data_IF_393006818682
#
_entry.id   IF_393006818682
#
_cell.length_a   1.000
_cell.length_b   1.000
_cell.length_c   1.000
_cell.angle_alpha   90.00
_cell.angle_beta   90.00
_cell.angle_gamma   90.00
#
_symmetry.space_group_name_H-M   'P 1'
#
loop_
_entity.id
_entity.type
_entity.pdbx_description
1 polymer ?
#
# COMPACT_ATOMS: atom_id res chain seq x y z
N UNK A 1 11.84 -9.96 20.73
CA UNK A 1 10.79 -10.42 19.72
C UNK A 1 10.64 -8.90 18.70
N UNK A 2 11.04 -9.33 17.55
CA UNK A 2 10.56 -7.72 16.81
C UNK A 2 9.30 -8.60 16.03
N UNK A 3 8.11 -6.98 15.91
CA UNK A 3 7.22 -7.21 15.00
C UNK A 3 7.20 -6.45 13.92
N UNK A 4 6.87 -7.03 12.67
CA UNK A 4 6.98 -6.92 11.80
C UNK A 4 5.88 -6.14 10.90
N UNK A 5 5.96 -4.89 10.56
CA UNK A 5 4.53 -3.86 10.09
C UNK A 5 4.78 -3.54 8.80
N UNK A 6 4.15 -3.80 7.74
CA UNK A 6 3.71 -3.99 6.48
C UNK A 6 3.00 -2.29 5.90
N UNK A 7 3.45 -1.67 5.35
CA UNK A 7 2.28 -0.09 5.26
C UNK A 7 2.64 -0.60 3.43
N UNK A 8 1.45 -0.77 3.20
CA UNK A 8 1.49 -0.72 1.72
C UNK A 8 0.37 -0.20 0.92
N UNK A 9 0.40 0.83 -0.26
CA UNK A 9 -0.68 2.14 -0.35
C UNK A 9 -0.61 1.89 -1.97
N UNK A 10 -1.32 2.43 -2.64
CA UNK A 10 -1.62 3.27 -3.89
C UNK A 10 -1.99 4.89 -3.63
N UNK A 11 -0.97 5.56 -4.63
CA UNK A 11 -1.36 6.87 -4.40
C UNK A 11 -1.45 7.35 -6.06
N UNK A 12 -2.38 7.74 -6.22
CA UNK A 12 -2.79 8.82 -7.58
C UNK A 12 -1.78 9.99 -7.76
N UNK A 13 -1.53 10.97 -6.78
CA UNK A 13 -1.07 12.19 -7.26
C UNK A 13 -0.80 12.54 -5.85
N UNK A 14 -0.06 11.84 -4.94
CA UNK A 14 0.81 11.86 -4.11
C UNK A 14 0.56 12.27 -2.16
N UNK A 15 -1.37 11.90 -2.25
CA UNK A 15 -1.68 12.66 -1.19
C UNK A 15 -1.60 11.29 -0.27
N UNK A 16 -1.66 10.11 -0.69
CA UNK A 16 -1.55 9.19 -0.01
C UNK A 16 -0.28 8.37 0.45
N UNK A 17 0.43 8.68 -0.55
CA UNK A 17 2.20 8.39 -0.43
C UNK A 17 2.51 9.01 1.39
N UNK A 18 2.30 10.62 1.06
CA UNK A 18 2.66 11.32 1.98
C UNK A 18 1.95 10.65 3.26
N UNK A 19 0.36 10.12 3.64
CA UNK A 19 0.38 9.39 4.52
C UNK A 19 0.89 8.54 4.96
N UNK A 20 1.34 7.49 4.07
CA UNK A 20 1.94 6.19 4.10
C UNK A 20 3.46 6.78 4.60
N UNK A 21 3.97 7.63 4.37
CA UNK A 21 5.34 7.92 5.16
C UNK A 21 5.10 8.77 6.41
N UNK A 22 4.41 8.90 6.79
CA UNK A 22 3.55 9.54 8.29
C UNK A 22 3.33 7.69 8.98
N UNK A 23 2.38 7.01 8.37
CA UNK A 23 2.45 6.19 9.10
C UNK A 23 3.21 5.10 9.64
N UNK A 24 4.33 4.84 8.32
CA UNK A 24 5.68 4.50 8.41
C UNK A 24 6.86 4.97 9.18
N UNK A 25 6.26 6.44 9.49
CA UNK A 25 7.40 6.79 10.72
C UNK A 25 6.72 6.52 11.95
N UNK A 26 5.59 6.69 11.84
CA UNK A 26 4.98 6.31 13.53
C UNK A 26 5.36 5.13 14.21
N UNK A 27 5.06 3.95 12.86
CA UNK A 27 5.28 2.27 13.03
C UNK A 27 6.80 2.26 13.54
N UNK A 28 7.40 2.66 13.16
CA UNK A 28 9.02 2.70 13.05
C UNK A 28 9.39 3.24 14.32
N UNK A 29 8.67 4.35 15.04
CA UNK A 29 8.77 4.89 16.29
C UNK A 29 8.40 4.30 18.00
N UNK A 30 8.05 2.93 17.35
CA UNK A 30 7.64 1.89 18.20
C UNK A 30 9.30 0.96 18.52
N UNK A 31 9.22 0.91 19.95
CA UNK A 31 10.56 0.18 19.97
C UNK A 31 10.29 -1.67 19.48
N UNK A 32 11.54 -1.96 18.61
CA UNK A 32 11.20 -3.24 18.70
C UNK A 32 10.25 -3.85 17.43
N UNK A 33 10.21 -3.04 16.47
CA UNK A 33 9.54 -2.79 15.31
C UNK A 33 9.98 -2.80 14.26
N UNK A 34 9.92 -3.42 13.16
CA UNK A 34 10.70 -3.14 11.47
C UNK A 34 9.71 -2.89 10.73
N UNK A 35 9.94 -2.18 9.64
CA UNK A 35 8.92 -1.35 8.90
C UNK A 35 9.14 -1.41 7.60
N UNK A 36 8.28 -2.25 6.54
CA UNK A 36 8.58 -2.23 5.00
C UNK A 36 7.30 -1.62 4.72
N UNK A 37 7.58 -0.38 3.99
CA UNK A 37 7.26 0.16 2.99
C UNK A 37 7.27 0.00 1.46
N UNK A 38 6.11 -0.29 1.30
CA UNK A 38 5.56 -0.67 -0.53
C UNK A 38 4.64 -0.21 -1.21
N UNK A 39 4.53 0.46 -2.45
CA UNK A 39 3.72 0.34 -3.03
C UNK A 39 3.34 -0.32 -3.84
N UNK A 40 1.50 0.17 -4.43
CA UNK A 40 1.13 -1.02 -5.04
C UNK A 40 1.22 -0.95 -6.48
N UNK A 41 1.65 -2.03 -7.12
CA UNK A 41 1.72 -1.61 -8.84
C UNK A 41 0.71 -0.90 -9.15
N UNK A 42 0.90 0.27 -10.57
CA UNK A 42 -0.12 1.43 -10.77
C UNK A 42 -0.80 -0.35 -12.26
N UNK A 43 -1.75 0.01 -12.61
CA UNK A 43 -2.86 -0.46 -13.35
C UNK A 43 -2.15 -0.01 -15.36
N UNK A 44 -1.95 -0.68 -16.06
CA UNK A 44 -1.29 0.12 -17.45
C UNK A 44 -2.67 0.67 -18.12
N UNK A 45 -3.97 0.31 -17.40
CA UNK A 45 -4.80 1.16 -18.74
C UNK A 45 -5.36 2.71 -17.91
N UNK A 46 -4.60 2.85 -16.68
CA UNK A 46 -4.53 3.89 -15.48
C UNK A 46 -3.55 4.43 -15.83
N UNK A 47 -2.54 4.24 -16.23
CA UNK A 47 -1.08 4.76 -16.31
C UNK A 47 -1.28 5.49 -18.00
N UNK A 48 -1.69 4.78 -18.58
CA UNK A 48 -2.33 5.50 -20.51
C UNK A 48 -3.13 6.80 -19.82
N UNK A 49 -4.48 6.28 -19.20
CA UNK A 49 -5.38 7.19 -18.79
C UNK A 49 -4.41 8.66 -18.36
N UNK A 50 -3.69 8.55 -17.32
CA UNK A 50 -3.44 10.11 -16.55
C UNK A 50 -1.91 10.17 -17.25
N UNK A 51 -1.32 9.35 -17.76
CA UNK A 51 -0.01 9.74 -18.16
C UNK A 51 0.36 11.66 -19.28
N UNK A 52 -0.84 12.10 -19.41
CA UNK A 52 -0.70 13.73 -19.69
C UNK A 52 -0.94 14.72 -18.74
N UNK A 53 -1.14 13.83 -17.44
CA UNK A 53 -1.52 14.95 -16.35
C UNK A 53 -0.01 14.95 -15.70
N UNK A 54 0.43 16.18 -15.50
CA UNK A 54 1.60 16.33 -14.82
C UNK A 54 1.51 16.33 -13.21
N UNK A 55 0.91 16.24 -12.37
CA UNK A 55 0.38 16.44 -11.12
C UNK A 55 0.76 14.65 -10.91
N UNK A 56 0.18 13.93 -11.74
CA UNK A 56 -0.22 12.33 -11.66
C UNK A 56 1.53 11.92 -11.75
N UNK A 57 2.16 12.50 -12.97
CA UNK A 57 3.72 12.06 -13.33
C UNK A 57 4.25 12.35 -12.22
N UNK A 58 4.36 13.34 -12.00
CA UNK A 58 5.09 13.95 -10.44
C UNK A 58 5.21 13.03 -9.48
N UNK A 59 3.74 12.81 -9.10
CA UNK A 59 3.64 11.72 -7.72
C UNK A 59 4.02 10.80 -8.30
N UNK A 60 4.13 9.70 -9.22
CA UNK A 60 4.57 8.79 -9.60
C UNK A 60 5.88 8.91 -9.52
N UNK A 61 7.06 9.23 -10.17
CA UNK A 61 8.41 9.97 -9.93
C UNK A 61 8.81 9.73 -8.49
N UNK A 62 7.88 10.90 -7.90
CA UNK A 62 8.33 11.08 -6.27
C UNK A 62 8.06 9.38 -5.41
N UNK A 63 7.37 8.61 -6.07
CA UNK A 63 7.58 7.52 -5.59
C UNK A 63 8.13 6.20 -5.76
N UNK A 64 8.73 6.77 -7.35
CA UNK A 64 9.22 5.15 -7.87
C UNK A 64 10.73 4.68 -7.71
N UNK A 65 11.12 4.98 -6.33
CA UNK A 65 12.10 4.16 -5.64
C UNK A 65 11.08 3.07 -4.35
N UNK A 66 9.95 3.54 -4.26
CA UNK A 66 9.55 2.60 -3.14
C UNK A 66 9.03 1.30 -3.81
N UNK A 67 9.66 0.32 -3.43
CA UNK A 67 9.28 -1.82 -3.83
C UNK A 67 7.92 -1.53 -4.07
N UNK A 68 7.86 -2.17 -5.07
CA UNK A 68 6.09 -2.54 -5.53
C UNK A 68 6.40 -3.97 -4.05
N UNK A 69 4.79 -4.03 -3.65
CA UNK A 69 4.44 -5.19 -2.57
C UNK A 69 4.17 -6.20 -3.31
N UNK A 70 4.70 -7.34 -2.76
CA UNK A 70 5.04 -8.94 -3.34
C UNK A 70 3.90 -9.62 -2.12
N UNK A 71 3.69 -11.25 -2.58
CA UNK A 71 2.97 -11.58 -1.47
C UNK A 71 3.99 -11.91 -0.03
N UNK A 72 5.39 -11.89 -0.43
CA UNK A 72 6.15 -12.59 0.51
C UNK A 72 5.89 -11.16 2.01
N UNK A 73 5.90 -10.36 0.93
CA UNK A 73 5.76 -8.78 1.86
C UNK A 73 4.38 -9.19 3.24
N UNK A 74 3.34 -9.61 2.80
CA UNK A 74 2.41 -10.28 2.98
C UNK A 74 2.45 -11.24 4.75
N UNK A 75 3.15 -12.36 4.06
CA UNK A 75 3.49 -13.05 4.85
C UNK A 75 4.54 -12.80 5.66
N UNK A 76 5.35 -11.36 5.89
CA UNK A 76 6.52 -11.55 6.66
C UNK A 76 6.02 -10.80 7.74
N UNK A 77 4.83 -10.14 7.18
CA UNK A 77 4.10 -8.85 8.67
C UNK A 77 3.39 -10.13 9.50
N UNK A 78 3.49 -9.09 10.39
CA UNK A 78 2.14 -9.13 11.51
C UNK A 78 1.36 -8.55 11.80
N UNK A 79 1.49 -7.11 11.35
CA UNK A 79 0.23 -6.18 11.34
C UNK A 79 0.59 -5.45 9.57
N UNK A 80 -0.58 -5.01 9.15
CA UNK A 80 -0.35 -4.45 7.62
C UNK A 80 -1.50 -2.84 7.81
N UNK A 81 -0.88 -2.18 7.34
CA UNK A 81 -1.76 -0.82 7.40
C UNK A 81 -2.17 -0.88 5.53
N UNK A 82 -3.15 -0.75 5.12
CA UNK A 82 -3.21 -0.29 3.90
C UNK A 82 -4.03 1.07 3.79
N UNK A 83 -3.18 1.34 2.80
CA UNK A 83 -3.55 2.88 2.44
C UNK A 83 -3.95 2.89 0.74
N UNK A 84 -5.21 3.65 0.37
CA UNK A 84 -5.53 3.89 -0.82
C UNK A 84 -6.89 5.30 -0.69
N UNK A 85 -6.47 5.73 -1.85
CA UNK A 85 -7.70 6.64 -2.15
C UNK A 85 -8.67 6.01 -2.28
N UNK A 86 -9.93 7.19 -2.01
CA UNK A 86 -11.66 6.92 -2.11
C UNK A 86 -12.07 6.94 -3.22
N UNK A 87 -12.92 5.72 -4.26
CA UNK A 87 -13.53 6.12 -5.27
C UNK A 87 -14.37 5.42 -5.68
N UNK A 88 -15.45 6.31 -5.21
CA UNK A 88 -17.28 6.38 -5.20
C UNK A 88 -17.24 4.99 -3.45
N UNK A 89 -16.49 6.12 -2.53
CA UNK A 89 -16.71 5.22 -1.25
C UNK A 89 -15.95 4.16 -1.27
N UNK A 90 -15.25 3.49 -2.13
CA UNK A 90 -14.73 2.65 -2.36
C UNK A 90 -13.02 2.49 -2.39
N UNK A 91 -12.11 1.15 -2.11
CA UNK A 91 -10.98 1.59 -2.45
C UNK A 91 -10.94 1.59 -4.13
N UNK A 92 -9.29 1.79 -4.44
CA UNK A 92 -8.89 2.04 -5.77
C UNK A 92 -8.85 0.74 -6.64
N UNK A 93 -8.79 1.05 -7.48
CA UNK A 93 -8.80 -0.41 -8.52
C UNK A 93 -7.77 -1.25 -8.50
N UNK A 94 -6.35 -0.05 -8.24
CA UNK A 94 -5.18 -0.84 -8.19
C UNK A 94 -5.17 -1.49 -7.07
N UNK A 95 -5.55 -0.99 -5.70
CA UNK A 95 -5.63 -1.61 -4.30
C UNK A 95 -6.27 -3.60 -4.47
N UNK A 96 -7.41 -2.93 -4.91
CA UNK A 96 -8.55 -3.93 -5.21
C UNK A 96 -7.78 -5.20 -6.39
N UNK A 97 -7.30 -5.07 -7.14
CA UNK A 97 -6.32 -5.98 -7.93
C UNK A 97 -5.43 -6.71 -6.97
N UNK A 98 -4.84 -6.30 -6.52
CA UNK A 98 -3.39 -6.51 -5.37
C UNK A 98 -4.16 -7.76 -4.68
N UNK A 99 -5.20 -6.97 -3.98
CA UNK A 99 -6.23 -8.30 -3.18
C UNK A 99 -6.24 -9.27 -3.45
N UNK A 100 -7.04 -9.24 -4.66
CA UNK A 100 -7.52 -10.28 -5.86
C UNK A 100 -6.29 -11.02 -6.15
N UNK A 101 -5.33 -10.83 -6.03
CA UNK A 101 -4.17 -12.17 -6.09
C UNK A 101 -3.41 -12.68 -5.18
N UNK A 102 -4.41 -12.28 -3.63
CA UNK A 102 -3.95 -12.82 -2.76
C UNK A 102 -4.81 -13.96 -2.07
N UNK A 103 -6.07 -14.74 -2.42
CA UNK A 103 -6.64 -16.10 -2.91
C UNK A 103 -5.79 -16.74 -2.37
N UNK A 104 -4.25 -17.28 -2.82
CA UNK A 104 -3.68 -18.50 -2.79
C UNK A 104 -3.41 -18.20 -1.47
N UNK A 105 -2.86 -17.25 -0.69
CA UNK A 105 -2.58 -16.83 0.52
C UNK A 105 -3.49 -17.44 1.48
N UNK A 106 -4.94 -16.96 1.38
CA UNK A 106 -5.70 -17.45 2.28
C UNK A 106 -6.27 -18.89 2.22
N UNK A 107 -6.39 -19.34 1.01
CA UNK A 107 -6.51 -20.97 0.88
C UNK A 107 -5.78 -21.40 1.84
N UNK A 108 -4.35 -21.21 1.86
CA UNK A 108 -3.29 -21.57 2.94
C UNK A 108 -3.00 -21.41 4.57
N UNK A 109 -3.94 -20.23 4.82
CA UNK A 109 -3.94 -19.82 6.08
C UNK A 109 -2.51 -18.97 6.33
N UNK A 110 -2.51 -18.46 5.12
CA UNK A 110 -0.39 -17.69 5.89
C UNK A 110 -1.58 -16.02 5.78
N UNK A 111 -2.38 -15.58 5.90
CA UNK A 111 -2.95 -14.30 6.57
C UNK A 111 -3.59 -14.63 7.82
N UNK A 112 -3.96 -15.47 8.17
CA UNK A 112 -4.20 -15.59 9.86
C UNK A 112 -3.44 -14.98 10.56
N UNK A 113 -4.52 -14.36 11.75
CA UNK A 113 -3.55 -13.93 13.00
C UNK A 113 -3.31 -11.91 13.13
N UNK A 114 -2.97 -11.77 11.57
CA UNK A 114 -2.41 -10.39 11.25
C UNK A 114 -3.60 -9.13 11.50
N UNK A 115 -2.51 -8.18 12.28
CA UNK A 115 -3.56 -6.98 12.56
C UNK A 115 -3.69 -6.16 11.41
N UNK A 116 -4.43 -5.35 11.19
CA UNK A 116 -4.65 -4.77 9.90
C UNK A 116 -5.69 -2.96 10.26
N UNK A 117 -4.96 -2.93 9.56
CA UNK A 117 -5.92 -1.22 9.89
C UNK A 117 -5.64 -0.51 8.48
N UNK A 118 -6.65 0.44 7.75
CA UNK A 118 -6.57 1.26 6.84
C UNK A 118 -6.47 2.84 7.16
N UNK A 119 -5.73 3.47 6.00
CA UNK A 119 -5.76 4.50 5.83
C UNK A 119 -6.25 5.49 4.64
N UNK A 120 -7.20 6.29 4.60
CA UNK A 120 -7.13 6.40 3.54
C UNK A 120 -7.66 8.33 3.10
N UNK A 121 -7.44 8.66 2.15
CA UNK A 121 -8.05 9.99 1.64
C UNK A 121 -9.36 10.11 0.82
N UNK A 122 -9.92 11.17 1.51
CA UNK A 122 -11.36 11.24 1.28
C UNK A 122 -11.39 12.40 0.60
N UNK A 123 -12.33 12.71 -0.57
CA UNK A 123 -12.88 13.64 -1.42
C UNK A 123 -14.00 14.27 -1.84
#
# INVERSE_FOLDING_TARGET
>A
MTTNVLVTFYSTYGHVHRMALAVAEGAQNVPDTTVRLRRIAELEEARKALSAQDAYVRAQEAQADIPVVAHDDLRWADGIAWGTPTRYANMSAQMKQFIDTTGGLWVKGELEDKATGIFHEHR
#
